data_IF_805825361215
#
_entry.id   IF_805825361215
#
_cell.length_a   1.000
_cell.length_b   1.000
_cell.length_c   1.000
_cell.angle_alpha   90.00
_cell.angle_beta   90.00
_cell.angle_gamma   90.00
#
_symmetry.space_group_name_H-M   'P 1'
#
loop_
_entity.id
_entity.type
_entity.pdbx_description
1 polymer ?
#
# COMPACT_ATOMS: atom_id res chain seq x y z
N UNK A 1 6.84 2.17 -15.77
CA UNK A 1 6.76 2.31 -13.93
C UNK A 1 7.50 1.39 -13.08
N UNK A 2 7.86 1.98 -12.02
CA UNK A 2 9.25 1.11 -11.03
C UNK A 2 8.80 0.41 -10.19
N UNK A 3 9.34 -1.11 -10.30
CA UNK A 3 9.29 -2.04 -9.56
C UNK A 3 9.97 -1.54 -7.77
N UNK A 4 9.15 -2.54 -7.38
CA UNK A 4 9.56 -2.26 -5.76
C UNK A 4 10.99 -2.72 -5.43
N UNK A 5 11.77 -3.53 -5.96
CA UNK A 5 13.06 -3.80 -6.30
C UNK A 5 14.05 -2.89 -6.96
N UNK A 6 13.07 -1.77 -7.50
CA UNK A 6 14.06 -0.63 -7.96
C UNK A 6 13.97 0.32 -7.28
N UNK A 7 12.52 0.53 -6.50
CA UNK A 7 12.07 1.53 -5.54
C UNK A 7 12.64 1.37 -4.10
N UNK A 8 13.47 0.51 -3.75
CA UNK A 8 14.21 0.15 -2.54
C UNK A 8 15.40 -0.49 -2.41
N UNK A 9 16.35 -0.27 -3.86
CA UNK A 9 17.74 -0.75 -4.23
C UNK A 9 18.29 0.38 -3.23
N UNK A 10 18.42 0.09 -2.16
CA UNK A 10 19.57 1.12 -1.53
C UNK A 10 20.83 1.06 -1.75
N UNK A 11 21.38 0.07 -2.68
CA UNK A 11 23.16 0.13 -3.16
C UNK A 11 22.90 1.44 -3.74
N UNK A 12 21.93 2.26 -4.06
CA UNK A 12 22.19 3.66 -4.60
C UNK A 12 22.18 4.69 -3.50
N UNK A 13 22.92 5.30 -2.92
CA UNK A 13 22.40 6.50 -2.20
C UNK A 13 21.53 7.83 -2.43
N UNK A 14 21.12 7.99 -3.72
CA UNK A 14 19.71 8.48 -4.22
C UNK A 14 18.72 8.10 -4.12
N UNK A 15 18.58 6.62 -3.98
CA UNK A 15 17.57 5.92 -3.82
C UNK A 15 17.17 6.12 -2.73
N UNK A 16 18.14 5.85 -1.56
CA UNK A 16 17.76 5.91 -0.54
C UNK A 16 17.22 7.44 0.31
N UNK A 17 17.70 8.41 0.07
CA UNK A 17 17.56 9.67 0.32
C UNK A 17 15.83 9.72 -0.10
N UNK A 18 15.56 9.49 -1.50
CA UNK A 18 14.52 9.47 -1.69
C UNK A 18 13.18 9.02 -1.54
N UNK A 19 13.74 7.33 -1.10
CA UNK A 19 12.89 6.62 -0.17
C UNK A 19 12.63 7.58 1.15
N UNK A 20 13.71 7.73 1.92
CA UNK A 20 13.61 8.24 3.54
C UNK A 20 12.65 9.72 3.05
N UNK A 21 12.97 10.88 2.53
CA UNK A 21 12.16 11.92 1.59
C UNK A 21 10.60 11.08 1.91
N UNK A 22 10.45 10.69 0.57
CA UNK A 22 9.08 9.89 0.24
C UNK A 22 8.33 9.26 1.94
N UNK A 23 9.17 8.58 2.81
CA UNK A 23 8.47 8.28 3.76
C UNK A 23 8.26 9.83 4.86
N UNK A 24 9.13 10.41 4.88
CA UNK A 24 8.45 11.71 5.66
C UNK A 24 7.27 12.66 5.21
N UNK A 25 7.05 12.03 3.86
CA UNK A 25 6.37 12.96 3.69
C UNK A 25 4.50 11.61 3.24
N UNK A 26 5.12 10.84 4.63
CA UNK A 26 4.09 9.78 3.74
C UNK A 26 3.90 9.48 5.51
N UNK A 27 3.75 7.57 5.44
CA UNK A 27 3.44 6.38 6.78
C UNK A 27 4.50 5.33 6.63
N UNK A 28 4.88 5.23 8.30
CA UNK A 28 5.52 3.89 8.29
C UNK A 28 7.06 3.60 7.61
N UNK A 29 8.09 5.25 8.34
CA UNK A 29 9.38 4.98 8.04
C UNK A 29 9.98 4.06 9.57
N UNK A 30 8.86 3.80 10.66
CA UNK A 30 9.82 2.66 11.56
C UNK A 30 9.38 1.35 11.18
N UNK A 31 8.51 1.26 9.97
CA UNK A 31 8.28 -0.52 9.71
C UNK A 31 9.53 -0.74 8.48
N UNK A 32 10.28 0.03 8.10
CA UNK A 32 10.80 0.08 6.34
C UNK A 32 11.58 -1.33 6.25
N UNK A 33 12.29 -1.17 7.16
CA UNK A 33 13.76 -1.96 7.43
C UNK A 33 12.81 -3.67 7.89
N UNK A 34 11.78 -4.00 8.57
CA UNK A 34 10.80 -5.02 8.54
C UNK A 34 10.21 -5.33 7.05
N UNK A 35 9.79 -4.78 6.86
CA UNK A 35 8.72 -4.80 5.19
C UNK A 35 9.76 -4.73 4.75
N UNK A 36 11.26 -4.14 4.50
CA UNK A 36 11.87 -4.59 3.40
C UNK A 36 12.76 -6.08 3.42
N UNK A 37 13.18 -6.55 4.81
CA UNK A 37 13.21 -7.96 5.58
C UNK A 37 12.14 -8.87 4.76
N UNK A 38 10.90 -8.34 5.10
CA UNK A 38 9.67 -10.18 4.94
C UNK A 38 9.78 -9.47 3.02
N UNK A 39 10.02 -8.50 2.77
CA UNK A 39 9.96 -8.73 1.28
C UNK A 39 10.18 -9.37 0.35
N UNK A 40 11.66 -10.01 0.72
CA UNK A 40 12.47 -10.79 0.34
C UNK A 40 12.21 -12.22 0.49
N UNK A 41 10.98 -12.11 1.52
CA UNK A 41 10.36 -13.49 1.96
C UNK A 41 9.70 -14.77 1.07
N UNK A 42 9.88 -15.76 0.59
CA UNK A 42 8.67 -16.89 0.10
C UNK A 42 7.36 -16.25 0.57
N UNK A 43 6.56 -15.87 -0.47
CA UNK A 43 5.59 -15.55 -0.22
C UNK A 43 4.93 -13.80 -0.47
N UNK A 44 5.83 -12.53 0.00
CA UNK A 44 5.96 -11.26 -0.50
C UNK A 44 4.92 -11.42 -2.22
N UNK A 45 4.29 -10.59 -2.33
CA UNK A 45 3.82 -10.05 -3.44
C UNK A 45 3.66 -9.17 -3.83
N UNK A 46 4.59 -8.72 -4.94
CA UNK A 46 4.97 -7.45 -5.90
C UNK A 46 3.95 -7.29 -6.78
N UNK A 47 3.11 -6.45 -6.67
CA UNK A 47 2.01 -5.81 -7.78
C UNK A 47 2.44 -4.72 -8.33
N UNK A 48 2.89 -4.66 -9.11
CA UNK A 48 4.36 -4.05 -9.52
C UNK A 48 3.20 -2.99 -10.46
N UNK A 49 1.94 -2.98 -11.14
CA UNK A 49 1.31 -2.51 -11.59
C UNK A 49 0.21 -1.40 -11.22
N UNK A 50 -0.22 -2.24 -9.54
CA UNK A 50 -0.42 -1.24 -8.62
C UNK A 50 0.48 -0.41 -7.54
N UNK A 51 1.68 -0.70 -7.67
CA UNK A 51 2.50 -0.04 -7.01
C UNK A 51 2.38 -0.16 -5.63
N UNK A 52 1.78 -1.56 -5.47
CA UNK A 52 1.30 -2.24 -4.02
C UNK A 52 2.68 -3.51 -3.73
N UNK A 53 3.65 -3.53 -2.49
CA UNK A 53 4.32 -4.72 -1.83
C UNK A 53 3.03 -5.36 -0.59
N UNK A 54 2.68 -6.58 -0.72
CA UNK A 54 2.23 -7.13 0.52
C UNK A 54 3.13 -8.61 0.92
N UNK A 55 3.42 -8.14 2.28
CA UNK A 55 4.08 -9.22 2.95
C UNK A 55 3.22 -9.64 3.80
N UNK A 56 3.51 -10.49 4.68
CA UNK A 56 2.89 -11.25 5.81
C UNK A 56 2.49 -10.01 6.84
N UNK A 57 3.53 -9.52 7.32
CA UNK A 57 2.71 -8.49 8.38
C UNK A 57 2.47 -7.32 8.04
N UNK A 58 3.01 -6.60 6.46
CA UNK A 58 2.81 -5.31 5.86
C UNK A 58 2.48 -4.92 4.85
N UNK A 59 1.64 -4.07 4.10
CA UNK A 59 1.35 -2.99 3.06
C UNK A 59 2.14 -2.24 2.84
N UNK A 60 3.04 -2.19 1.72
CA UNK A 60 3.19 -0.61 1.24
C UNK A 60 2.69 -0.56 -0.10
N UNK A 61 2.52 0.69 -0.28
CA UNK A 61 2.03 1.67 -1.53
C UNK A 61 3.50 2.41 -1.73
N UNK A 62 3.89 2.52 -2.93
CA UNK A 62 4.78 3.00 -3.48
C UNK A 62 3.95 3.80 -4.46
N UNK A 63 3.20 4.30 -4.83
CA UNK A 63 3.07 4.71 -6.33
C UNK A 63 2.71 6.06 -6.38
N UNK A 64 3.19 6.84 -5.38
CA UNK A 64 3.39 8.06 -4.99
C UNK A 64 5.37 8.13 -4.76
N UNK A 65 5.72 7.58 -5.34
CA UNK A 65 7.22 7.49 -4.97
C UNK A 65 7.89 8.81 -5.31
N UNK A 66 8.65 9.93 -4.79
CA UNK A 66 8.90 11.15 -5.06
C UNK A 66 8.01 12.36 -3.99
N UNK A 67 6.59 12.01 -3.59
CA UNK A 67 5.81 12.67 -2.65
C UNK A 67 5.83 11.72 -1.49
N UNK A 68 5.37 10.45 -1.86
CA UNK A 68 4.96 9.72 -0.54
C UNK A 68 5.06 8.23 -0.79
N UNK A 69 5.50 7.72 0.32
CA UNK A 69 5.26 6.28 0.53
C UNK A 69 4.65 6.51 2.35
N UNK A 70 3.96 4.75 1.83
CA UNK A 70 2.97 4.18 2.96
C UNK A 70 2.97 2.88 3.06
N UNK A 71 3.48 2.76 4.16
CA UNK A 71 4.10 1.33 5.09
C UNK A 71 3.11 0.84 6.37
N UNK A 72 2.11 0.33 5.94
CA UNK A 72 1.04 0.02 7.10
C UNK A 72 1.31 -1.51 7.80
N UNK A 73 1.40 -1.80 8.42
CA UNK A 73 1.12 -3.03 9.03
C UNK A 73 -0.60 -3.83 9.41
N UNK A 74 -0.29 -5.07 8.67
CA UNK A 74 -1.75 -5.02 8.40
C UNK A 74 -2.80 -5.44 9.24
N UNK A 75 -2.42 -5.74 10.68
CA UNK A 75 -3.21 -6.02 11.36
C UNK A 75 -3.58 -4.78 12.18
N UNK A 76 -3.07 -3.49 11.57
CA UNK A 76 -3.70 -2.09 12.16
C UNK A 76 -5.01 -1.26 11.11
N UNK A 77 -5.03 -2.60 9.65
CA UNK A 77 -6.12 -2.38 8.97
C UNK A 77 -7.55 -2.81 9.31
N UNK A 78 -8.39 -1.85 9.52
CA UNK A 78 -9.47 -2.37 9.74
C UNK A 78 -10.87 -2.64 8.74
N UNK A 79 -10.64 -2.00 7.69
CA UNK A 79 -11.38 -1.67 6.60
C UNK A 79 -10.72 -1.29 5.32
N UNK A 80 -10.88 -2.35 4.31
CA UNK A 80 -10.78 -1.84 3.07
C UNK A 80 -11.54 -1.93 1.97
N UNK A 81 -11.80 -0.62 0.92
CA UNK A 81 -12.82 -1.08 -0.18
C UNK A 81 -12.47 0.06 -1.51
N UNK A 82 -13.28 -0.32 -2.67
CA UNK A 82 -13.17 0.67 -3.80
C UNK A 82 -13.58 1.93 -2.95
N UNK A 83 -13.06 2.74 -3.19
CA UNK A 83 -13.20 4.49 -3.73
C UNK A 83 -13.49 5.01 -4.75
N UNK A 84 -14.45 5.91 -5.02
CA UNK A 84 -14.38 6.80 -6.35
C UNK A 84 -14.79 8.33 -5.62
N UNK A 85 -14.25 8.18 -4.33
CA UNK A 85 -14.45 9.61 -3.05
C UNK A 85 -13.22 9.76 -2.64
N UNK A 86 -13.04 10.45 -3.00
CA UNK A 86 -11.30 11.08 -2.39
C UNK A 86 -11.05 12.63 -1.77
N UNK A 87 -11.01 12.53 -0.65
CA UNK A 87 -11.06 14.08 0.07
C UNK A 87 -12.60 14.59 0.47
N UNK A 88 -13.52 13.87 0.11
CA UNK A 88 -14.92 14.61 0.15
C UNK A 88 -15.12 15.16 -1.39
N UNK A 89 -14.40 14.73 -2.66
CA UNK A 89 -14.71 14.98 -3.98
C UNK A 89 -15.11 13.72 -4.46
N UNK A 90 -16.25 13.83 -5.34
CA UNK A 90 -16.38 12.41 -6.02
C UNK A 90 -15.67 12.30 -7.37
N UNK A 91 -14.91 11.92 -8.01
CA UNK A 91 -14.13 11.55 -8.88
C UNK A 91 -14.92 10.53 -10.27
N UNK A 92 -15.55 11.10 -11.52
CA UNK A 92 -16.26 10.18 -12.04
C UNK A 92 -15.30 9.11 -13.04
N UNK A 93 -13.94 9.59 -13.22
CA UNK A 93 -13.35 8.48 -13.59
C UNK A 93 -12.27 7.99 -13.44
N UNK A 94 -11.91 8.17 -11.90
CA UNK A 94 -11.40 7.59 -11.31
C UNK A 94 -11.49 6.56 -9.92
N UNK A 95 -10.82 5.69 -9.57
CA UNK A 95 -10.96 4.86 -8.24
C UNK A 95 -9.90 4.56 -7.80
N UNK A 96 -9.83 4.41 -6.65
CA UNK A 96 -8.61 3.36 -5.59
C UNK A 96 -8.97 2.68 -5.05
N UNK A 97 -8.39 1.97 -4.21
CA UNK A 97 -8.36 1.17 -2.98
C UNK A 97 -7.98 1.96 -1.88
N UNK A 98 -9.58 2.37 -1.11
CA UNK A 98 -9.63 3.01 0.21
C UNK A 98 -8.98 1.87 1.27
N UNK A 99 -7.95 2.34 2.29
CA UNK A 99 -7.77 1.65 3.31
C UNK A 99 -7.78 2.41 4.66
N UNK A 100 -8.56 1.95 5.76
CA UNK A 100 -8.84 2.76 6.79
C UNK A 100 -8.18 1.71 8.20
N UNK A 101 -7.34 2.59 8.16
CA UNK A 101 -6.26 2.09 9.77
C UNK A 101 -7.44 2.03 11.07
N UNK A 102 -7.39 1.12 12.40
CA UNK A 102 -7.42 1.67 13.68
C UNK A 102 -7.35 2.88 14.35
N UNK A 103 -6.25 4.01 13.63
CA UNK A 103 -6.76 4.90 14.09
C UNK A 103 -7.28 6.30 13.50
N UNK A 104 -8.41 5.91 12.99
CA UNK A 104 -9.27 6.36 11.50
C UNK A 104 -8.19 7.22 10.61
N UNK A 105 -7.21 6.52 10.10
CA UNK A 105 -6.69 7.45 9.08
C UNK A 105 -7.69 6.16 8.06
N UNK A 106 -7.27 7.32 6.70
CA UNK A 106 -7.40 6.56 5.59
C UNK A 106 -6.36 7.33 4.23
N UNK A 107 -6.08 5.69 3.62
CA UNK A 107 -5.74 6.36 2.52
C UNK A 107 -5.84 5.77 1.21
N UNK A 108 -5.49 6.02 0.04
CA UNK A 108 -6.10 5.27 -1.16
C UNK A 108 -4.40 5.20 -1.91
N UNK A 109 -4.59 4.09 -2.06
CA UNK A 109 -3.93 3.14 -2.56
C UNK A 109 -4.01 3.32 -4.37
N UNK A 110 -3.11 3.26 -5.23
CA UNK A 110 -3.29 2.41 -6.74
C UNK A 110 -4.61 3.36 -7.54
N UNK A 111 -4.44 4.72 -7.71
CA UNK A 111 -5.43 5.29 -8.42
C UNK A 111 -5.34 5.02 -9.93
N UNK A 112 -6.77 4.30 -9.88
CA UNK A 112 -6.72 4.36 -11.29
C UNK A 112 -8.26 4.44 -12.29
N UNK A 113 -8.26 4.19 -13.66
CA UNK A 113 -9.47 4.40 -14.52
C UNK A 113 -10.32 3.49 -14.03
N UNK A 114 -11.69 3.91 -13.95
CA UNK A 114 -12.79 3.32 -13.78
C UNK A 114 -12.87 2.38 -14.98
N UNK A 115 -12.91 2.66 -15.90
CA UNK A 115 -12.92 1.70 -17.50
C UNK A 115 -11.62 1.04 -17.74
N UNK A 116 -10.49 0.79 -17.07
CA UNK A 116 -9.25 0.04 -17.36
C UNK A 116 -9.45 -1.12 -15.96
N UNK A 117 -9.24 -2.64 -17.08
CA UNK A 117 -9.05 -3.59 -15.75
C UNK A 117 -7.51 -3.36 -15.56
N UNK A 118 -7.30 -3.48 -14.08
CA UNK A 118 -5.87 -3.87 -13.58
C UNK A 118 -5.64 -4.82 -12.95
N UNK A 119 -5.13 -6.01 -13.37
CA UNK A 119 -5.40 -7.56 -12.54
C UNK A 119 -4.95 -7.03 -11.17
N UNK A 120 -3.64 -6.25 -11.03
CA UNK A 120 -2.61 -6.36 -10.15
C UNK A 120 -3.51 -5.62 -8.73
N UNK A 121 -4.38 -4.77 -9.27
CA UNK A 121 -5.58 -3.40 -8.67
C UNK A 121 -6.48 -4.54 -7.55
N UNK A 122 -7.18 -5.91 -8.55
CA UNK A 122 -8.21 -6.66 -8.33
C UNK A 122 -7.27 -7.52 -7.18
N UNK A 123 -6.23 -7.88 -7.22
CA UNK A 123 -5.25 -8.65 -6.54
C UNK A 123 -5.57 -7.84 -5.06
N UNK A 124 -4.93 -7.02 -5.09
CA UNK A 124 -4.84 -6.55 -3.90
C UNK A 124 -5.59 -5.72 -3.34
N UNK A 125 -6.73 -5.33 -3.62
CA UNK A 125 -8.06 -4.96 -3.19
C UNK A 125 -8.74 -5.93 -2.35
N UNK A 126 -8.68 -7.41 -2.88
CA UNK A 126 -9.41 -8.81 -2.70
C UNK A 126 -8.47 -9.49 -1.44
N UNK A 127 -7.06 -9.40 -1.89
CA UNK A 127 -5.85 -9.63 -0.25
C UNK A 127 -5.98 -8.95 0.41
N UNK A 128 -6.32 -7.42 0.40
CA UNK A 128 -5.98 -6.32 1.94
C UNK A 128 -7.24 -6.78 2.53
N UNK A 129 -8.33 -6.54 1.45
CA UNK A 129 -10.30 -7.33 2.16
C UNK A 129 -9.90 -8.57 3.32
N UNK A 130 -9.27 -9.63 2.09
CA UNK A 130 -9.30 -10.90 3.34
C UNK A 130 -8.55 -10.94 4.67
N UNK A 131 -7.14 -10.16 4.52
CA UNK A 131 -6.40 -9.53 6.04
C UNK A 131 -7.12 -9.14 6.35
N UNK A 132 -7.86 -7.77 5.99
CA UNK A 132 -8.50 -7.15 7.43
C UNK A 132 -9.89 -7.73 7.82
N UNK A 133 -10.67 -8.83 7.26
CA UNK A 133 -11.66 -8.93 7.53
C UNK A 133 -11.17 -10.49 8.88
N UNK A 134 -9.91 -10.87 8.77
CA UNK A 134 -9.19 -11.29 9.25
C UNK A 134 -8.62 -11.23 10.71
N UNK A 135 -8.47 -10.03 11.06
CA UNK A 135 -8.21 -8.89 12.16
C UNK A 135 -9.25 -8.87 12.70
N UNK A 136 -10.60 -7.98 11.66
CA UNK A 136 -11.46 -8.14 12.49
C UNK A 136 -12.23 -9.38 13.17
N UNK A 137 -12.21 -10.72 12.77
CA UNK A 137 -12.64 -11.44 13.56
C UNK A 137 -11.38 -12.10 14.74
N UNK A 138 -10.52 -11.91 14.94
CA UNK A 138 -9.93 -11.90 15.81
C UNK A 138 -10.06 -10.94 16.86
N UNK A 139 -10.93 -9.85 16.63
CA UNK A 139 -11.31 -8.62 17.81
C UNK A 139 -12.53 -8.93 18.42
N UNK A 140 -13.04 -10.23 18.11
CA UNK A 140 -14.53 -10.25 18.47
C UNK A 140 -14.52 -11.46 19.36
N UNK A 141 -13.26 -12.39 19.65
CA UNK A 141 -12.89 -13.78 20.34
C UNK A 141 -11.92 -13.60 21.69
#
# INVERSE_FOLDING_TARGET
>A
MAKFEKVFDFTKEKNVENVMKALQGGRGQEYLNAMCTEAQAAGAMNLSKAQIMITANYVCYYGDFKRSIVILPIQDIVNVYRSNCFYGSYDYNYMAIAVETKNNELFYFSKCSKNQNVPDFITALGTLMQRAQANAANLVG
#
